data_IF_972214697377
#
_entry.id   IF_972214697377
#
_cell.length_a   1.000
_cell.length_b   1.000
_cell.length_c   1.000
_cell.angle_alpha   90.00
_cell.angle_beta   90.00
_cell.angle_gamma   90.00
#
_symmetry.space_group_name_H-M   'P 1'
#
loop_
_entity.id
_entity.type
_entity.pdbx_description
1 polymer ?
#
# COMPACT_ATOMS: atom_id res chain seq x y z
N UNK A 1 15.58 -4.08 -62.85
CA UNK A 1 16.76 -4.08 -62.40
C UNK A 1 16.27 -3.60 -60.45
N UNK A 2 16.20 -5.18 -59.69
CA UNK A 2 16.13 -4.96 -58.58
C UNK A 2 17.17 -4.39 -57.59
N UNK A 3 16.60 -3.61 -56.14
CA UNK A 3 17.79 -3.33 -55.66
C UNK A 3 17.43 -3.87 -54.58
N UNK A 4 18.20 -4.60 -53.88
CA UNK A 4 18.14 -5.38 -52.60
C UNK A 4 18.95 -4.33 -51.45
N UNK A 5 18.18 -3.87 -50.37
CA UNK A 5 18.67 -3.05 -49.52
C UNK A 5 19.33 -4.02 -48.01
N UNK A 6 20.26 -4.19 -48.26
CA UNK A 6 20.90 -5.45 -46.83
C UNK A 6 20.81 -4.73 -45.26
N UNK A 7 20.18 -5.17 -44.60
CA UNK A 7 20.03 -5.18 -43.26
C UNK A 7 20.76 -4.62 -42.37
N UNK A 8 22.32 -3.85 -43.25
CA UNK A 8 23.32 -3.97 -42.53
C UNK A 8 23.97 -2.17 -42.67
N UNK A 9 22.75 -0.98 -42.85
CA UNK A 9 22.90 0.25 -42.92
C UNK A 9 22.03 1.23 -41.81
N UNK A 10 21.72 0.61 -40.75
CA UNK A 10 21.17 1.14 -39.54
C UNK A 10 21.60 1.23 -38.10
N UNK A 11 22.92 1.58 -38.39
CA UNK A 11 23.77 1.88 -36.80
C UNK A 11 24.85 2.77 -37.54
N UNK A 12 23.93 3.92 -36.76
CA UNK A 12 25.19 5.47 -36.66
C UNK A 12 23.61 6.50 -36.12
N UNK A 13 23.18 6.47 -35.33
CA UNK A 13 22.93 7.59 -34.67
C UNK A 13 23.06 7.53 -32.82
N UNK A 14 24.26 8.62 -32.81
CA UNK A 14 25.02 7.79 -30.97
C UNK A 14 24.13 8.84 -30.31
N UNK A 15 23.66 8.23 -29.28
CA UNK A 15 23.00 8.52 -28.20
C UNK A 15 24.20 8.87 -27.01
N UNK A 16 24.54 10.06 -26.82
CA UNK A 16 25.40 9.92 -25.57
C UNK A 16 25.06 9.89 -24.12
N UNK A 17 24.99 8.83 -23.85
CA UNK A 17 24.56 9.15 -22.43
C UNK A 17 25.67 9.23 -21.59
N UNK A 18 25.53 10.42 -21.11
CA UNK A 18 25.94 11.07 -20.14
C UNK A 18 26.23 10.27 -18.78
N UNK A 19 26.75 9.46 -18.34
CA UNK A 19 27.10 8.08 -17.55
C UNK A 19 27.81 9.78 -16.32
N UNK A 20 26.24 9.82 -15.46
CA UNK A 20 26.79 10.39 -13.91
C UNK A 20 27.58 9.25 -13.56
N UNK A 21 28.82 8.85 -13.71
CA UNK A 21 29.53 8.38 -12.42
C UNK A 21 29.72 9.28 -10.94
N UNK A 22 28.36 8.90 -10.17
CA UNK A 22 28.55 9.87 -8.82
C UNK A 22 29.56 8.70 -8.18
N UNK A 23 30.92 8.58 -7.85
CA UNK A 23 32.08 8.33 -6.97
C UNK A 23 31.65 9.51 -6.04
N UNK A 24 30.68 9.49 -5.10
CA UNK A 24 30.77 10.37 -4.13
C UNK A 24 30.33 9.32 -2.82
N UNK A 25 30.90 8.47 -1.67
CA UNK A 25 29.87 8.38 -0.84
C UNK A 25 29.32 9.81 0.01
N UNK A 26 27.93 9.96 -0.42
CA UNK A 26 27.29 10.95 -0.13
C UNK A 26 27.22 11.16 1.65
N UNK A 27 27.98 11.66 2.28
CA UNK A 27 28.12 12.20 3.51
C UNK A 27 26.39 11.95 4.41
N UNK A 28 25.79 11.01 4.81
CA UNK A 28 24.54 10.76 5.23
C UNK A 28 24.39 11.81 6.28
N UNK A 29 23.45 12.83 5.97
CA UNK A 29 22.86 13.55 6.76
C UNK A 29 22.62 13.27 8.05
N UNK A 30 22.94 13.91 9.00
CA UNK A 30 22.92 12.74 10.96
C UNK A 30 21.22 12.95 10.46
N UNK A 31 20.37 11.83 10.57
CA UNK A 31 18.80 11.48 10.84
C UNK A 31 18.40 12.35 12.25
N UNK A 32 17.80 13.26 12.16
CA UNK A 32 17.04 14.00 13.35
C UNK A 32 16.21 12.91 13.76
N UNK A 33 15.85 11.47 13.93
CA UNK A 33 15.24 10.36 14.57
C UNK A 33 16.21 10.46 15.79
N UNK A 34 15.16 10.32 16.94
CA UNK A 34 15.69 9.81 18.56
C UNK A 34 15.43 8.64 18.42
N UNK A 35 16.54 7.94 19.05
CA UNK A 35 16.37 6.19 19.34
C UNK A 35 17.07 6.98 20.99
N UNK A 36 15.77 5.89 21.65
CA UNK A 36 16.33 5.70 23.46
C UNK A 36 17.13 4.61 23.22
N UNK A 37 17.92 4.92 24.43
CA UNK A 37 18.70 3.57 24.90
C UNK A 37 17.88 2.32 25.35
N UNK A 38 18.00 1.65 24.14
CA UNK A 38 17.79 0.27 24.98
C UNK A 38 18.13 -1.07 24.73
N UNK A 39 18.65 -1.78 25.53
CA UNK A 39 19.09 -3.23 25.28
C UNK A 39 18.80 -4.03 23.71
N UNK A 40 19.40 -4.36 23.18
CA UNK A 40 18.87 -5.23 21.98
C UNK A 40 18.32 -6.75 22.49
N UNK A 41 18.10 -7.30 21.65
CA UNK A 41 17.34 -8.60 22.22
C UNK A 41 18.90 -9.70 21.98
N UNK A 42 18.59 -10.75 22.67
CA UNK A 42 19.87 -10.99 22.25
C UNK A 42 19.14 -12.08 20.74
N UNK A 43 20.06 -12.68 20.25
CA UNK A 43 19.48 -13.05 18.60
C UNK A 43 20.86 -14.03 18.65
N UNK A 44 20.87 -15.22 19.17
CA UNK A 44 21.72 -15.86 18.99
C UNK A 44 22.06 -16.51 17.40
N UNK A 45 22.92 -16.19 16.41
CA UNK A 45 22.92 -16.65 15.09
C UNK A 45 22.85 -17.81 14.82
N UNK A 46 22.01 -18.41 13.71
CA UNK A 46 22.57 -20.15 13.67
C UNK A 46 23.93 -20.22 12.61
N UNK A 47 24.65 -21.02 12.85
CA UNK A 47 25.91 -21.35 12.08
C UNK A 47 26.03 -21.55 10.79
N UNK A 48 25.97 -20.66 9.85
CA UNK A 48 26.18 -21.06 8.34
C UNK A 48 24.68 -20.21 7.78
N UNK A 49 23.67 -19.23 8.36
CA UNK A 49 22.95 -18.87 8.28
C UNK A 49 23.28 -18.05 6.90
N UNK A 50 22.18 -18.21 6.37
CA UNK A 50 22.13 -17.39 5.06
C UNK A 50 20.46 -17.39 4.27
N UNK A 51 19.79 -16.26 3.96
CA UNK A 51 18.62 -15.69 3.86
C UNK A 51 18.28 -15.65 2.73
N UNK A 52 16.87 -15.89 2.16
CA UNK A 52 15.97 -15.91 1.07
C UNK A 52 14.80 -15.31 1.73
N UNK A 53 15.12 -14.11 0.66
CA UNK A 53 13.83 -13.24 1.38
C UNK A 53 13.14 -12.49 -0.32
N UNK A 54 11.68 -12.54 0.16
CA UNK A 54 11.13 -12.36 -0.90
C UNK A 54 9.90 -10.96 -0.93
N UNK A 55 9.91 -9.88 -1.42
CA UNK A 55 8.96 -8.51 -1.68
C UNK A 55 8.27 -8.37 -2.30
N UNK A 56 7.19 -7.42 -2.59
CA UNK A 56 6.60 -6.81 -3.53
C UNK A 56 7.49 -5.85 -4.63
N UNK A 57 7.88 -5.71 -5.80
CA UNK A 57 8.34 -4.95 -6.72
C UNK A 57 7.74 -3.31 -5.82
N UNK A 58 8.55 -2.34 -6.54
CA UNK A 58 8.65 -0.98 -6.53
C UNK A 58 7.56 -0.29 -7.16
N UNK A 59 7.10 0.97 -6.66
CA UNK A 59 6.31 1.79 -7.95
C UNK A 59 7.16 3.11 -7.25
N UNK A 60 8.13 3.21 -6.82
CA UNK A 60 9.04 4.10 -6.67
C UNK A 60 10.92 3.79 -6.61
N UNK A 61 11.28 4.15 -7.61
CA UNK A 61 12.66 3.31 -8.09
C UNK A 61 13.37 2.88 -6.86
N UNK A 62 13.80 3.92 -6.38
CA UNK A 62 14.58 4.39 -4.84
C UNK A 62 15.01 3.37 -4.13
N UNK A 63 13.27 2.96 -4.02
CA UNK A 63 13.07 2.16 -2.64
C UNK A 63 13.73 0.43 -2.73
N UNK A 64 13.97 -0.06 -4.16
CA UNK A 64 14.15 -0.98 -3.97
C UNK A 64 15.67 -1.26 -4.26
N UNK A 65 16.77 -0.25 -4.76
CA UNK A 65 18.17 0.29 -4.90
C UNK A 65 19.01 0.71 -3.43
N UNK A 66 17.77 1.21 -2.42
CA UNK A 66 18.02 1.71 -0.83
C UNK A 66 18.09 0.31 -0.37
N UNK A 67 16.80 -0.65 -0.36
CA UNK A 67 16.59 -2.23 0.23
C UNK A 67 17.78 -2.62 0.20
N UNK A 68 18.14 -3.11 -1.07
CA UNK A 68 19.02 -3.93 -1.81
C UNK A 68 20.43 -2.91 -1.32
N UNK A 69 20.54 -2.23 -0.77
CA UNK A 69 22.57 -1.98 -0.58
C UNK A 69 22.20 -1.83 0.85
N UNK A 70 21.19 -1.93 1.82
CA UNK A 70 20.94 -2.19 3.07
C UNK A 70 21.23 -3.68 3.29
N UNK A 71 20.56 -4.42 2.97
CA UNK A 71 20.95 -6.12 2.79
C UNK A 71 22.16 -6.47 2.36
N UNK A 72 22.55 -6.01 1.70
CA UNK A 72 24.51 -6.05 1.58
C UNK A 72 25.14 -5.44 2.76
N UNK A 73 24.53 -3.99 3.05
CA UNK A 73 25.34 -3.66 4.30
C UNK A 73 25.35 -4.88 5.89
N UNK A 74 24.04 -5.28 5.21
CA UNK A 74 23.73 -6.30 6.74
C UNK A 74 24.92 -7.60 6.22
N UNK A 75 25.11 -8.53 5.04
CA UNK A 75 25.61 -9.06 4.77
C UNK A 75 27.42 -8.72 4.98
N UNK A 76 27.78 -8.04 4.87
CA UNK A 76 29.15 -7.07 5.29
C UNK A 76 29.32 -6.51 6.53
N UNK A 77 28.66 -6.58 7.04
CA UNK A 77 28.80 -5.96 8.79
C UNK A 77 28.57 -7.62 9.18
N UNK A 78 28.02 -8.66 9.05
CA UNK A 78 27.46 -9.81 9.34
C UNK A 78 28.16 -11.31 9.05
N UNK A 79 28.53 -11.07 7.45
CA UNK A 79 28.90 -12.02 7.11
C UNK A 79 27.86 -12.96 6.37
N UNK A 80 26.30 -12.70 7.30
CA UNK A 80 24.96 -13.24 6.53
C UNK A 80 25.04 -12.95 5.18
N UNK A 81 24.65 -13.97 3.98
CA UNK A 81 24.31 -13.48 2.62
C UNK A 81 22.91 -13.28 2.59
N UNK A 82 21.90 -12.51 2.30
CA UNK A 82 20.77 -12.07 2.54
C UNK A 82 20.44 -12.06 0.45
N UNK A 83 19.77 -12.85 -0.06
CA UNK A 83 19.22 -12.76 -1.21
C UNK A 83 17.72 -11.97 -1.14
N UNK A 84 17.53 -10.88 -1.44
CA UNK A 84 16.16 -10.52 -1.66
C UNK A 84 15.50 -10.43 -3.39
N UNK A 85 14.68 -11.10 -3.24
CA UNK A 85 14.16 -11.07 -4.67
C UNK A 85 12.51 -10.64 -4.83
N UNK A 86 11.89 -10.05 -5.90
CA UNK A 86 11.05 -8.87 -5.84
C UNK A 86 9.84 -9.79 -7.23
N UNK A 87 9.13 -9.32 -6.82
CA UNK A 87 7.43 -9.94 -7.48
C UNK A 87 6.61 -9.28 -7.58
N UNK A 88 5.30 -9.20 -8.62
CA UNK A 88 4.52 -7.99 -8.76
C UNK A 88 3.56 -8.13 -7.42
N UNK A 89 2.54 -6.72 -7.97
CA UNK A 89 1.66 -6.84 -6.50
C UNK A 89 0.44 -7.90 -6.45
N UNK A 90 0.00 -8.31 -7.43
CA UNK A 90 -0.51 -9.36 -7.77
C UNK A 90 -0.20 -10.67 -7.16
N UNK A 91 1.17 -11.01 -7.78
CA UNK A 91 1.51 -12.09 -7.63
C UNK A 91 1.89 -12.62 -5.62
N UNK A 92 2.41 -11.30 -5.17
CA UNK A 92 2.64 -11.78 -3.70
C UNK A 92 2.30 -12.45 -3.24
N UNK A 93 0.78 -12.46 -3.33
CA UNK A 93 -0.41 -13.51 -2.54
C UNK A 93 -0.39 -14.69 -2.36
N UNK A 94 0.28 -15.22 -3.66
CA UNK A 94 -0.11 -16.66 -4.64
C UNK A 94 0.99 -16.90 -4.10
N UNK A 95 2.39 -16.09 -4.05
CA UNK A 95 3.81 -16.81 -3.27
C UNK A 95 3.66 -16.88 -1.89
N UNK A 96 3.22 -16.04 -1.05
CA UNK A 96 2.97 -16.46 0.06
C UNK A 96 2.51 -17.42 0.11
N UNK A 97 1.36 -18.22 -0.09
CA UNK A 97 0.41 -19.33 -0.16
C UNK A 97 1.01 -20.22 -0.50
N UNK A 98 1.70 -20.39 -1.25
CA UNK A 98 2.88 -21.53 -1.45
C UNK A 98 3.71 -21.80 -0.94
N UNK A 99 4.45 -20.65 -0.34
CA UNK A 99 5.56 -20.75 0.97
C UNK A 99 4.94 -21.63 1.85
N UNK A 100 3.64 -20.81 2.49
CA UNK A 100 3.27 -21.51 4.01
C UNK A 100 2.42 -22.73 3.64
N UNK A 101 2.43 -23.03 2.34
CA UNK A 101 1.62 -24.24 2.15
C UNK A 101 2.70 -25.56 2.47
N UNK A 102 3.56 -25.23 1.80
CA UNK A 102 4.37 -25.87 1.08
C UNK A 102 5.51 -26.31 2.48
N UNK A 103 6.05 -24.97 3.22
CA UNK A 103 6.27 -25.14 4.37
C UNK A 103 7.80 -24.96 3.86
N UNK A 104 8.28 -25.12 2.59
CA UNK A 104 9.36 -24.32 1.80
C UNK A 104 9.41 -23.22 0.90
N UNK A 105 10.78 -22.44 1.14
CA UNK A 105 10.82 -21.44 0.14
C UNK A 105 11.66 -20.25 0.73
N UNK A 106 11.07 -18.77 0.53
CA UNK A 106 11.82 -17.84 1.21
C UNK A 106 11.50 -18.01 2.50
N UNK A 107 12.85 -17.51 3.46
CA UNK A 107 12.96 -17.44 5.01
C UNK A 107 11.93 -16.62 5.11
N UNK A 108 11.58 -15.10 4.18
CA UNK A 108 11.13 -14.28 5.05
C UNK A 108 10.00 -13.76 3.98
N UNK A 109 9.09 -13.40 4.05
CA UNK A 109 8.21 -12.48 3.45
C UNK A 109 7.47 -11.47 3.44
N UNK A 110 7.72 -9.94 2.41
CA UNK A 110 7.07 -9.06 2.86
C UNK A 110 5.57 -9.31 2.16
N UNK A 111 4.75 -9.70 2.86
CA UNK A 111 3.35 -8.98 2.17
C UNK A 111 2.34 -7.78 3.17
N UNK A 112 1.23 -7.98 1.90
CA UNK A 112 0.41 -6.56 2.19
C UNK A 112 -0.45 -6.65 3.37
N UNK A 113 -0.89 -5.68 4.23
CA UNK A 113 -2.04 -6.08 5.08
C UNK A 113 -1.57 -7.19 6.31
N UNK A 114 -3.09 -7.79 6.13
CA UNK A 114 -3.35 -9.04 7.02
C UNK A 114 -2.72 -10.24 6.92
N UNK A 115 -1.81 -10.34 5.44
CA UNK A 115 -0.83 -11.12 5.39
C UNK A 115 -0.87 -12.16 6.74
N UNK A 116 -0.32 -11.45 7.89
CA UNK A 116 0.36 -12.40 8.96
C UNK A 116 -1.02 -13.16 9.72
N UNK A 117 -2.11 -12.46 9.43
CA UNK A 117 -3.09 -13.00 10.03
C UNK A 117 -3.98 -14.55 9.28
N UNK A 118 -3.93 -14.56 8.24
CA UNK A 118 -3.68 -15.90 7.33
C UNK A 118 -2.79 -16.94 7.71
N UNK A 119 -2.03 -16.70 8.21
CA UNK A 119 -0.65 -17.53 7.77
C UNK A 119 -0.14 -17.77 9.47
N UNK A 120 -1.21 -17.12 10.47
CA UNK A 120 -0.33 -16.95 11.93
C UNK A 120 0.27 -18.29 12.27
N UNK A 121 -0.03 -19.51 11.84
CA UNK A 121 0.10 -20.87 12.57
C UNK A 121 1.20 -21.17 11.94
N UNK A 122 1.61 -20.71 10.68
CA UNK A 122 3.09 -20.75 9.98
C UNK A 122 4.53 -20.13 10.34
N UNK A 123 4.11 -18.91 11.20
CA UNK A 123 4.85 -17.93 11.37
C UNK A 123 5.79 -18.53 13.06
N UNK A 124 6.76 -17.47 12.60
CA UNK A 124 7.59 -17.13 13.97
C UNK A 124 7.21 -15.61 14.43
N UNK A 125 6.74 -16.08 16.01
CA UNK A 125 6.44 -14.90 16.69
C UNK A 125 7.88 -13.55 16.25
N UNK A 126 7.51 -12.42 16.45
CA UNK A 126 8.75 -11.73 16.33
C UNK A 126 8.45 -10.42 17.65
N UNK A 127 8.14 -11.15 18.57
CA UNK A 127 7.66 -9.68 20.32
C UNK A 127 8.73 -9.39 20.62
N UNK A 128 10.23 -10.26 20.73
CA UNK A 128 11.45 -10.03 21.42
C UNK A 128 12.15 -8.68 20.36
N UNK A 129 12.04 -8.71 19.03
CA UNK A 129 12.61 -7.58 18.20
C UNK A 129 11.40 -6.27 18.17
N UNK A 130 10.51 -6.82 17.62
CA UNK A 130 8.82 -5.34 17.58
C UNK A 130 9.16 -4.90 18.88
N UNK A 131 9.03 -5.18 20.62
CA UNK A 131 9.00 -4.52 21.61
C UNK A 131 10.31 -3.81 21.77
N UNK A 132 11.55 -4.04 21.31
CA UNK A 132 12.85 -3.55 20.95
C UNK A 132 12.61 -2.34 20.33
N UNK A 133 11.77 -2.13 18.87
CA UNK A 133 11.88 -1.30 18.49
C UNK A 133 10.91 0.05 18.56
N UNK A 134 9.84 -1.04 19.04
CA UNK A 134 8.74 -0.21 19.70
C UNK A 134 9.33 1.09 20.81
N UNK A 135 10.01 0.26 22.01
CA UNK A 135 10.07 1.25 23.29
C UNK A 135 11.64 1.52 22.44
N UNK A 136 12.57 1.89 21.55
CA UNK A 136 13.62 2.12 20.93
C UNK A 136 12.75 3.94 20.33
N UNK A 137 11.83 3.42 19.37
CA UNK A 137 11.41 4.92 18.38
C UNK A 137 10.43 5.31 18.83
N UNK A 138 10.09 5.42 19.98
CA UNK A 138 8.20 5.82 20.45
C UNK A 138 7.47 5.08 20.30
N UNK A 139 7.35 4.06 20.22
CA UNK A 139 5.95 3.29 19.75
C UNK A 139 5.72 2.92 18.22
N UNK A 140 5.05 2.01 18.42
CA UNK A 140 4.62 1.62 16.95
C UNK A 140 2.46 2.39 16.98
N UNK A 141 2.65 3.03 15.53
CA UNK A 141 1.58 3.57 15.23
C UNK A 141 0.14 2.78 15.29
N UNK A 142 -1.00 3.14 15.09
CA UNK A 142 -2.43 2.33 15.16
C UNK A 142 -2.14 1.40 14.48
N UNK A 143 -1.68 1.14 13.07
CA UNK A 143 -2.02 0.49 11.79
C UNK A 143 -0.89 -0.44 11.85
N UNK A 144 0.04 0.16 12.83
CA UNK A 144 1.71 -1.25 12.62
C UNK A 144 1.16 -2.24 13.68
N UNK A 145 0.40 -1.70 14.60
CA UNK A 145 -0.28 -2.87 16.49
C UNK A 145 -1.33 -3.31 15.22
N UNK A 146 -2.11 -3.07 14.87
CA UNK A 146 -3.25 -3.82 14.15
C UNK A 146 -3.01 -4.95 13.17
N UNK A 147 -1.79 -4.57 12.49
CA UNK A 147 -1.62 -5.47 11.55
C UNK A 147 -0.52 -6.43 11.61
N UNK A 148 0.34 -5.97 12.52
CA UNK A 148 1.79 -6.95 13.26
C UNK A 148 1.35 -7.89 14.16
N UNK A 149 0.37 -7.24 15.28
CA UNK A 149 0.05 -7.99 16.34
C UNK A 149 -0.85 -9.01 15.84
N UNK A 150 -1.05 -10.28 17.04
CA UNK A 150 -1.93 -11.07 16.66
C UNK A 150 -3.33 -10.52 17.07
N UNK A 151 -4.20 -10.77 16.59
CA UNK A 151 -5.81 -10.54 17.36
C UNK A 151 -6.03 -10.62 18.97
N UNK A 152 -6.43 -10.04 19.71
CA UNK A 152 -6.64 -10.39 20.77
C UNK A 152 -5.64 -10.87 21.97
N UNK A 153 -4.15 -10.35 21.03
CA UNK A 153 -3.04 -10.72 21.86
C UNK A 153 -1.46 -9.68 21.69
N UNK A 154 -0.75 -9.88 22.63
CA UNK A 154 0.32 -8.77 22.46
C UNK A 154 1.50 -9.10 22.03
N UNK A 155 1.59 -10.56 21.16
CA UNK A 155 2.08 -11.18 20.54
C UNK A 155 2.40 -10.81 18.71
N UNK A 156 3.65 -9.88 18.49
CA UNK A 156 3.99 -9.77 17.40
C UNK A 156 3.90 -11.32 16.49
N UNK A 157 3.32 -10.86 15.27
CA UNK A 157 2.96 -11.96 14.24
C UNK A 157 3.68 -11.46 12.73
N UNK A 158 3.90 -10.28 12.87
CA UNK A 158 4.55 -9.56 11.60
C UNK A 158 5.17 -8.22 11.81
N UNK A 159 6.40 -7.96 11.20
CA UNK A 159 7.06 -6.77 11.47
C UNK A 159 6.66 -5.37 10.46
N UNK A 160 6.11 -4.42 10.84
CA UNK A 160 5.75 -3.34 9.69
C UNK A 160 6.39 -2.54 9.29
N UNK A 161 6.77 -2.79 8.62
CA UNK A 161 7.87 -1.87 7.53
C UNK A 161 7.26 -0.62 7.29
N UNK A 162 5.67 -0.11 6.73
CA UNK A 162 4.98 0.87 6.97
C UNK A 162 3.98 0.90 5.58
N UNK A 163 3.40 1.96 5.52
CA UNK A 163 2.18 2.15 4.79
C UNK A 163 1.75 2.69 3.48
N UNK A 164 1.40 2.41 2.69
CA UNK A 164 0.75 3.66 1.92
C UNK A 164 -0.60 3.98 1.89
N UNK A 165 -0.88 5.09 1.66
CA UNK A 165 -2.62 5.51 1.86
C UNK A 165 -2.99 6.21 0.04
N UNK A 166 -3.94 6.16 0.06
CA UNK A 166 -4.62 6.38 -0.83
C UNK A 166 -5.56 7.67 -0.42
N UNK A 167 -5.23 8.72 -0.48
CA UNK A 167 -6.04 10.04 -0.53
C UNK A 167 -6.39 10.30 -1.48
N UNK A 168 -7.12 11.34 -2.25
CA UNK A 168 -7.89 11.64 -3.09
C UNK A 168 -6.41 12.60 -3.97
N UNK A 169 -6.04 12.23 -5.26
CA UNK A 169 -5.28 13.47 -6.39
C UNK A 169 -5.81 13.57 -7.40
N UNK A 170 -5.89 15.03 -7.33
CA UNK A 170 -6.48 15.50 -8.55
C UNK A 170 -5.55 16.93 -9.08
N UNK A 171 -6.09 17.08 -10.09
CA UNK A 171 -5.85 18.37 -10.71
C UNK A 171 -6.32 19.48 -10.14
N UNK A 172 -5.75 20.66 -9.34
CA UNK A 172 -6.29 22.10 -9.33
C UNK A 172 -7.06 22.92 -10.07
N UNK A 173 -6.55 23.02 -11.11
CA UNK A 173 -6.97 23.68 -12.00
C UNK A 173 -8.09 23.42 -12.98
N UNK A 174 -8.45 22.16 -12.93
CA UNK A 174 -9.66 21.81 -13.46
C UNK A 174 -10.46 21.52 -12.67
N UNK A 175 -10.32 21.25 -11.04
CA UNK A 175 -11.32 21.15 -10.16
C UNK A 175 -11.88 22.69 -9.86
N UNK A 176 -11.15 23.60 -9.53
CA UNK A 176 -11.52 25.44 -10.16
C UNK A 176 -12.66 25.37 -11.53
N UNK A 177 -12.09 25.14 -12.39
CA UNK A 177 -12.73 25.40 -13.69
C UNK A 177 -14.70 24.55 -13.41
N UNK A 178 -14.42 23.34 -12.48
CA UNK A 178 -15.87 22.84 -12.70
C UNK A 178 -16.43 23.83 -11.28
N UNK A 179 -15.82 24.32 -10.35
CA UNK A 179 -16.70 25.55 -9.60
C UNK A 179 -16.61 25.24 -8.36
N UNK A 180 -15.13 24.29 -8.06
CA UNK A 180 -15.00 24.04 -6.65
C UNK A 180 -13.63 24.45 -6.07
N UNK A 181 -13.20 25.11 -5.13
CA UNK A 181 -12.04 25.34 -4.70
C UNK A 181 -11.14 24.28 -3.91
N UNK A 182 -12.35 23.03 -3.92
CA UNK A 182 -12.17 21.63 -3.50
C UNK A 182 -12.40 20.59 -3.55
N UNK A 183 -11.97 19.43 -3.66
CA UNK A 183 -13.43 18.38 -3.65
C UNK A 183 -14.14 18.28 -2.39
N UNK A 184 -15.06 18.26 -2.51
CA UNK A 184 -16.22 18.44 -1.48
C UNK A 184 -15.94 17.23 -0.62
N UNK A 185 -16.58 17.01 0.19
CA UNK A 185 -16.18 16.08 2.01
C UNK A 185 -17.31 15.34 1.84
N UNK A 186 -18.74 15.95 1.46
CA UNK A 186 -20.12 14.93 1.31
C UNK A 186 -20.10 14.52 -0.34
N UNK A 187 -21.23 13.15 0.10
CA UNK A 187 -21.56 13.09 -1.25
C UNK A 187 -22.29 13.64 -2.09
N UNK A 188 -23.58 14.24 -1.63
CA UNK A 188 -23.95 14.87 -2.92
C UNK A 188 -22.96 15.84 -3.59
N UNK A 189 -22.21 16.78 -2.83
CA UNK A 189 -21.10 17.41 -3.67
C UNK A 189 -20.03 16.92 -4.22
N UNK A 190 -19.61 15.64 -3.78
CA UNK A 190 -18.56 14.69 -4.23
C UNK A 190 -19.20 14.45 -5.71
N UNK A 191 -20.44 14.09 -5.81
CA UNK A 191 -21.13 13.64 -7.08
C UNK A 191 -21.32 14.39 -8.12
N UNK A 192 -21.71 15.50 -8.03
CA UNK A 192 -21.81 17.06 -8.40
C UNK A 192 -20.57 17.61 -8.71
N UNK A 193 -19.59 17.37 -8.40
CA UNK A 193 -17.82 17.67 -8.91
C UNK A 193 -17.94 16.29 -10.31
N UNK A 194 -18.16 15.60 -10.11
CA UNK A 194 -17.90 14.35 -10.70
C UNK A 194 -18.69 14.26 -11.79
N UNK A 195 -19.83 14.49 -11.97
CA UNK A 195 -21.03 14.81 -12.90
C UNK A 195 -20.51 16.45 -13.63
N UNK A 196 -20.04 17.04 -13.40
CA UNK A 196 -19.26 18.07 -14.05
C UNK A 196 -18.24 17.90 -14.65
N UNK A 197 -17.09 17.29 -13.82
CA UNK A 197 -15.86 16.27 -14.77
C UNK A 197 -15.68 15.84 -15.65
N UNK A 198 -17.39 14.59 -15.68
CA UNK A 198 -17.38 13.61 -16.85
C UNK A 198 -18.16 14.48 -18.08
N UNK A 199 -18.82 15.93 -17.46
CA UNK A 199 -19.64 16.45 -18.67
C UNK A 199 -18.13 17.71 -19.14
N UNK A 200 -17.52 17.78 -18.52
CA UNK A 200 -16.31 18.76 -19.36
C UNK A 200 -14.99 17.72 -20.32
N UNK A 201 -15.43 16.61 -19.82
CA UNK A 201 -14.54 15.45 -20.73
C UNK A 201 -12.66 15.53 -20.04
N UNK A 202 -13.53 15.34 -19.00
CA UNK A 202 -12.01 15.23 -17.96
C UNK A 202 -12.36 14.49 -16.49
N UNK A 203 -13.16 13.76 -16.77
CA UNK A 203 -13.68 12.51 -15.55
C UNK A 203 -12.39 11.82 -14.71
N UNK A 204 -13.19 11.72 -13.70
CA UNK A 204 -12.76 10.62 -12.36
C UNK A 204 -12.12 9.49 -12.60
N UNK A 205 -11.09 8.43 -11.89
CA UNK A 205 -10.79 7.05 -12.27
C UNK A 205 -10.75 6.57 -11.21
N UNK A 206 -12.02 5.86 -10.74
CA UNK A 206 -11.34 4.84 -9.48
C UNK A 206 -11.13 3.25 -9.74
N UNK A 207 -10.39 2.53 -9.76
CA UNK A 207 -9.72 1.04 -9.98
C UNK A 207 -11.38 0.19 -8.99
N UNK A 208 -11.89 -0.33 -9.56
CA UNK A 208 -13.16 -1.74 -9.52
C UNK A 208 -12.98 -2.58 -9.66
N UNK A 209 -11.80 -2.68 -10.38
CA UNK A 209 -10.93 -4.15 -10.68
C UNK A 209 -10.38 -5.14 -9.24
N UNK A 210 -9.69 -6.01 -9.49
CA UNK A 210 -9.35 -6.81 -8.45
C UNK A 210 -7.57 -6.25 -8.25
N UNK A 211 -7.30 -4.77 -8.13
CA UNK A 211 -6.59 -4.14 -7.39
C UNK A 211 -5.96 -4.32 -6.19
N UNK A 212 -4.64 -4.69 -5.97
CA UNK A 212 -4.50 -5.42 -4.18
C UNK A 212 -4.78 -3.43 -3.20
N UNK A 213 -4.13 -2.48 -3.73
CA UNK A 213 -4.39 -1.46 -3.41
C UNK A 213 -5.86 -0.66 -3.47
N UNK A 214 -5.76 0.03 -5.13
CA UNK A 214 -6.68 0.77 -5.46
C UNK A 214 -7.97 0.21 -5.54
N UNK A 215 -8.41 -0.90 -5.54
CA UNK A 215 -9.60 -1.66 -5.67
C UNK A 215 -10.46 -1.86 -4.11
N UNK A 216 -9.33 -2.25 -3.58
CA UNK A 216 -10.01 -2.65 -2.25
C UNK A 216 -9.80 -1.58 -1.72
N UNK A 217 -9.00 -0.22 -1.64
CA UNK A 217 -9.32 1.11 -1.26
C UNK A 217 -10.91 1.75 -1.33
N UNK A 218 -10.79 1.78 -2.56
CA UNK A 218 -11.92 2.31 -3.27
C UNK A 218 -13.17 1.75 -2.68
N UNK A 219 -13.10 0.44 -2.39
CA UNK A 219 -14.68 -0.30 -2.22
C UNK A 219 -15.07 0.19 -0.29
N UNK A 220 -13.37 0.03 0.17
CA UNK A 220 -13.65 -0.09 1.81
C UNK A 220 -13.98 1.62 1.71
N UNK A 221 -13.18 2.69 0.93
CA UNK A 221 -13.78 3.77 1.40
C UNK A 221 -15.16 3.94 1.18
N UNK A 222 -16.12 3.68 0.15
CA UNK A 222 -17.24 3.76 -0.40
C UNK A 222 -18.25 3.25 1.00
N UNK A 223 -17.99 1.59 0.93
CA UNK A 223 -18.84 1.08 2.54
C UNK A 223 -18.10 2.14 3.85
N UNK A 224 -17.33 2.16 4.21
CA UNK A 224 -17.00 3.08 5.50
C UNK A 224 -17.49 4.51 5.57
N UNK A 225 -17.62 5.19 4.22
CA UNK A 225 -18.52 6.40 4.30
C UNK A 225 -19.70 6.65 4.32
N UNK A 226 -20.70 5.42 4.24
CA UNK A 226 -21.64 5.03 4.34
C UNK A 226 -22.44 4.81 5.79
N UNK A 227 -21.30 4.16 6.78
CA UNK A 227 -21.33 4.27 7.98
C UNK A 227 -21.09 2.74 8.31
N UNK A 228 -21.41 1.67 6.84
CA UNK A 228 -21.14 0.17 6.66
C UNK A 228 -19.73 0.04 7.34
N UNK A 229 -19.50 -1.64 7.59
CA UNK A 229 -18.38 -2.40 7.99
C UNK A 229 -18.57 -3.77 7.48
N UNK A 230 -17.46 -4.68 7.63
CA UNK A 230 -17.23 -5.89 7.03
C UNK A 230 -17.85 -6.93 8.79
N UNK A 231 -17.44 -5.86 9.65
CA UNK A 231 -17.77 -6.83 11.14
C UNK A 231 -18.36 -5.91 11.66
N UNK A 232 -19.10 -6.03 12.53
CA UNK A 232 -18.99 -5.02 14.20
C UNK A 232 -17.82 -5.66 15.01
N UNK A 233 -17.78 -4.97 16.27
CA UNK A 233 -17.10 -4.63 17.16
C UNK A 233 -16.67 -6.34 18.01
N UNK A 234 -17.47 -6.68 17.50
CA UNK A 234 -17.67 -8.54 18.13
C UNK A 234 -17.07 -9.60 17.28
N UNK A 235 -16.87 -9.13 15.89
CA UNK A 235 -16.70 -9.71 14.75
C UNK A 235 -17.77 -10.85 14.18
N UNK A 236 -18.91 -9.68 13.93
CA UNK A 236 -20.18 -11.06 13.33
C UNK A 236 -20.03 -10.06 12.08
N UNK A 237 -20.59 -10.62 11.30
CA UNK A 237 -20.63 -10.24 9.93
C UNK A 237 -21.86 -8.95 9.94
N UNK A 238 -21.56 -8.10 9.54
CA UNK A 238 -22.73 -6.86 9.39
C UNK A 238 -22.62 -6.35 7.35
N UNK A 239 -21.81 -6.67 7.07
CA UNK A 239 -21.79 -6.30 5.15
C UNK A 239 -23.05 -6.35 4.33
N UNK A 240 -24.11 -7.16 5.22
CA UNK A 240 -25.57 -7.09 4.24
C UNK A 240 -26.15 -6.34 5.38
N UNK A 241 -26.18 -4.78 5.12
CA UNK A 241 -26.60 -3.93 5.87
C UNK A 241 -27.23 -2.72 5.37
N UNK A 242 -28.45 -1.94 5.83
CA UNK A 242 -28.83 -0.82 5.45
C UNK A 242 -27.64 0.45 4.43
N UNK A 243 -26.64 0.20 5.63
CA UNK A 243 -25.57 1.16 4.82
C UNK A 243 -24.87 0.77 4.21
N UNK A 244 -24.50 -0.50 3.99
CA UNK A 244 -23.95 -0.78 3.06
C UNK A 244 -24.78 -1.16 1.32
N UNK A 245 -26.04 -1.39 1.57
CA UNK A 245 -27.03 -1.01 0.16
C UNK A 245 -27.32 0.49 0.18
N UNK A 246 -27.42 1.33 0.53
CA UNK A 246 -26.98 2.65 0.38
C UNK A 246 -25.53 2.96 -0.23
N UNK A 247 -24.47 2.37 0.15
CA UNK A 247 -23.12 2.77 -0.43
C UNK A 247 -23.07 2.33 -2.00
N UNK A 248 -23.89 1.38 -2.03
CA UNK A 248 -23.89 0.29 -3.87
C UNK A 248 -24.98 1.29 -3.94
N UNK A 249 -25.91 2.19 -3.88
CA UNK A 249 -27.33 2.74 -4.21
C UNK A 249 -26.37 4.39 -5.15
N UNK A 250 -25.39 4.38 -3.95
CA UNK A 250 -24.71 5.86 -4.48
C UNK A 250 -23.73 5.16 -5.82
N UNK A 251 -22.85 4.02 -5.39
CA UNK A 251 -21.85 3.95 -6.52
C UNK A 251 -22.37 3.79 -7.65
N UNK A 252 -24.04 3.03 -7.57
CA UNK A 252 -24.40 2.91 -8.80
C UNK A 252 -24.37 4.00 -9.45
N UNK A 253 -24.79 5.50 -8.99
CA UNK A 253 -24.66 6.84 -10.18
C UNK A 253 -23.58 7.21 -9.57
N UNK A 254 -22.65 7.34 -9.37
CA UNK A 254 -21.46 7.66 -9.40
C UNK A 254 -20.49 7.16 -10.20
N UNK A 255 -20.64 5.69 -10.65
CA UNK A 255 -19.92 5.19 -11.70
C UNK A 255 -19.96 5.29 -12.78
N UNK A 256 -21.13 5.90 -13.67
CA UNK A 256 -21.19 6.48 -14.79
C UNK A 256 -20.52 7.55 -14.92
N UNK A 257 -19.92 8.45 -13.88
CA UNK A 257 -19.05 10.06 -13.93
C UNK A 257 -17.94 9.24 -14.43
N UNK A 258 -17.34 8.10 -14.19
CA UNK A 258 -15.87 8.01 -13.96
C UNK A 258 -15.49 7.84 -15.47
N UNK A 259 -14.21 7.39 -16.24
CA UNK A 259 -13.87 6.95 -17.35
C UNK A 259 -14.30 5.42 -17.90
N UNK A 260 -14.57 4.93 -18.97
CA UNK A 260 -15.07 3.58 -18.85
C UNK A 260 -13.79 2.55 -18.52
N UNK A 261 -14.02 1.65 -18.18
CA UNK A 261 -13.10 0.58 -18.25
C UNK A 261 -12.92 0.39 -16.92
N UNK A 262 -13.13 0.67 -15.85
CA UNK A 262 -12.00 1.17 -14.62
C UNK A 262 -12.67 -0.33 -13.67
N UNK A 263 -13.44 -1.39 -14.11
CA UNK A 263 -13.74 -2.60 -13.64
C UNK A 263 -12.66 -3.69 -14.40
N UNK A 264 -12.16 -3.08 -15.20
CA UNK A 264 -10.58 -3.84 -15.53
C UNK A 264 -9.12 -3.20 -15.00
N UNK A 265 -9.36 -2.36 -13.76
CA UNK A 265 -8.55 -1.40 -13.66
C UNK A 265 -7.59 -2.01 -12.62
N UNK A 266 -5.99 -2.18 -12.37
CA UNK A 266 -5.19 -2.58 -11.49
C UNK A 266 -4.24 -1.55 -10.94
N UNK A 267 -3.12 -1.60 -10.12
CA UNK A 267 -2.80 -0.75 -9.01
C UNK A 267 -1.78 0.16 -10.05
N UNK A 268 -1.54 -0.13 -11.14
CA UNK A 268 -1.12 0.88 -12.03
C UNK A 268 -2.26 1.82 -13.34
N UNK A 269 -2.87 1.35 -13.01
CA UNK A 269 -4.18 1.78 -14.15
C UNK A 269 -4.39 3.54 -14.13
N UNK A 270 -4.73 3.38 -12.62
CA UNK A 270 -5.10 5.42 -12.72
C UNK A 270 -3.55 6.05 -12.60
N UNK A 271 -2.66 5.55 -12.63
CA UNK A 271 -1.48 6.05 -12.75
C UNK A 271 -0.95 6.79 -14.15
N UNK A 272 -1.28 5.88 -15.23
CA UNK A 272 -1.11 5.93 -16.47
C UNK A 272 -2.09 6.61 -16.96
N UNK A 273 -3.65 6.71 -16.60
CA UNK A 273 -4.91 7.52 -17.29
C UNK A 273 -4.66 8.74 -16.41
N UNK A 274 -4.23 9.05 -15.38
CA UNK A 274 -3.78 10.49 -14.50
C UNK A 274 -2.78 11.38 -15.30
N UNK A 275 -1.24 10.32 -16.04
CA UNK A 275 -0.37 11.00 -16.30
C UNK A 275 -0.15 11.18 -17.78
N UNK A 276 -1.80 10.52 -18.21
CA UNK A 276 -1.67 10.78 -20.12
C UNK A 276 -3.10 11.71 -19.96
N UNK A 277 -3.53 12.68 -18.46
CA UNK A 277 -4.72 13.17 -18.68
C UNK A 277 -6.06 12.85 -19.13
N UNK A 278 -6.14 11.55 -19.36
CA UNK A 278 -7.43 10.81 -19.43
C UNK A 278 -8.12 11.26 -18.59
N UNK A 279 -7.44 11.32 -17.25
CA UNK A 279 -8.85 11.37 -15.91
C UNK A 279 -8.13 12.91 -15.02
N UNK A 280 -9.15 13.40 -14.31
CA UNK A 280 -8.53 14.58 -13.49
C UNK A 280 -8.41 14.31 -11.98
N UNK A 281 -9.24 13.21 -11.10
CA UNK A 281 -9.34 12.89 -10.12
C UNK A 281 -9.35 11.54 -10.29
N UNK A 282 -8.35 11.20 -9.02
CA UNK A 282 -8.64 10.03 -8.34
C UNK A 282 -8.11 9.63 -7.30
N UNK A 283 -7.89 7.98 -6.53
CA UNK A 283 -7.02 7.64 -5.04
C UNK A 283 -5.74 7.18 -5.70
N UNK A 284 -4.83 7.71 -5.07
CA UNK A 284 -3.55 7.51 -4.99
C UNK A 284 -2.42 7.34 -3.98
N UNK A 285 -1.37 6.40 -3.64
CA UNK A 285 -0.47 6.47 -3.05
C UNK A 285 0.37 7.75 -3.83
N UNK A 286 1.62 7.83 -2.72
CA UNK A 286 2.57 9.16 -3.51
C UNK A 286 3.56 8.94 -4.75
N UNK A 287 3.05 7.32 -5.15
CA UNK A 287 3.95 7.06 -6.13
C UNK A 287 3.47 7.23 -7.62
N UNK A 288 2.40 8.17 -7.73
CA UNK A 288 1.68 9.22 -8.69
C UNK A 288 2.10 10.09 -8.92
N UNK A 289 2.61 11.06 -7.72
CA UNK A 289 2.93 12.74 -7.79
C UNK A 289 4.53 12.23 -7.57
N UNK A 290 5.43 11.41 -7.17
CA UNK A 290 6.77 11.07 -7.15
C UNK A 290 7.35 10.93 -8.74
N UNK A 291 6.20 10.00 -9.64
CA UNK A 291 6.22 9.71 -11.09
C UNK A 291 6.49 11.10 -11.51
N UNK A 292 5.35 12.01 -11.53
CA UNK A 292 4.97 12.90 -12.28
C UNK A 292 6.24 14.29 -12.31
N UNK A 293 6.34 14.19 -10.90
CA UNK A 293 7.60 15.40 -10.58
C UNK A 293 8.96 15.08 -11.30
N UNK A 294 9.28 13.55 -11.58
CA UNK A 294 10.62 13.28 -11.57
C UNK A 294 10.64 13.21 -13.25
N UNK A 295 9.25 13.15 -13.79
CA UNK A 295 9.38 13.33 -15.23
C UNK A 295 9.31 14.65 -15.90
N UNK A 296 10.39 15.34 -16.92
CA UNK A 296 9.95 16.61 -17.32
C UNK A 296 8.83 16.54 -18.47
N UNK A 297 8.18 15.52 -19.05
CA UNK A 297 7.44 15.91 -19.60
C UNK A 297 6.17 15.89 -18.77
N UNK A 298 5.66 15.49 -17.65
CA UNK A 298 4.99 15.35 -16.93
C UNK A 298 5.21 16.96 -15.49
N UNK A 299 6.19 17.10 -15.34
CA UNK A 299 6.23 18.27 -14.29
C UNK A 299 5.28 19.64 -14.23
N UNK A 300 4.20 19.43 -15.34
CA UNK A 300 3.38 20.59 -15.48
C UNK A 300 1.97 20.12 -14.58
N UNK A 301 1.64 18.83 -14.80
CA UNK A 301 0.55 17.82 -14.27
C UNK A 301 1.30 17.95 -12.72
N UNK A 302 2.35 17.58 -12.47
CA UNK A 302 2.99 17.50 -11.03
C UNK A 302 2.55 19.09 -10.12
N UNK A 303 2.98 20.22 -11.20
CA UNK A 303 2.63 21.47 -10.19
C UNK A 303 0.91 21.48 -10.29
N UNK A 304 0.15 21.31 -10.80
CA UNK A 304 -1.00 21.32 -10.69
C UNK A 304 -1.85 20.00 -10.32
N UNK A 305 -1.42 19.45 -9.62
CA UNK A 305 -1.52 18.03 -8.85
C UNK A 305 -1.60 18.64 -7.28
N UNK A 306 -3.09 18.17 -6.66
CA UNK A 306 -2.95 18.54 -5.40
C UNK A 306 -3.75 17.03 -5.05
N UNK A 307 -3.49 17.01 -3.45
CA UNK A 307 -3.88 15.93 -2.63
C UNK A 307 -4.92 16.48 -1.39
N UNK A 308 -6.28 15.55 -0.92
CA UNK A 308 -6.89 16.03 -0.19
C UNK A 308 -7.16 14.35 0.60
N UNK A 309 -7.72 14.31 2.11
CA UNK A 309 -8.01 13.39 1.94
C UNK A 309 -9.62 12.92 1.64
N UNK A 310 -10.08 11.66 1.58
CA UNK A 310 -11.33 11.21 0.97
C UNK A 310 -12.03 11.57 1.58
N UNK A 311 -13.33 11.91 1.07
CA UNK A 311 -14.69 12.33 1.74
C UNK A 311 -14.99 11.61 2.17
N UNK A 312 -15.52 12.08 3.63
CA UNK A 312 -15.83 11.00 5.07
C UNK A 312 -17.59 11.02 4.99
N UNK A 313 -18.58 11.61 4.26
CA UNK A 313 -20.22 11.52 3.97
C UNK A 313 -20.13 11.45 5.65
N UNK A 314 -20.49 10.49 6.22
CA UNK A 314 -21.47 9.90 7.49
C UNK A 314 -20.35 9.57 8.94
N UNK A 315 -18.73 8.87 8.28
CA UNK A 315 -17.70 9.20 8.67
C UNK A 315 -17.07 10.12 9.80
N UNK A 316 -16.88 9.46 11.04
CA UNK A 316 -16.12 10.60 12.00
C UNK A 316 -14.60 11.38 11.51
N UNK A 317 -13.93 10.40 10.74
CA UNK A 317 -12.87 11.27 9.88
C UNK A 317 -13.00 10.29 9.00
N UNK A 318 -11.90 10.81 7.80
CA UNK A 318 -11.58 10.40 6.52
C UNK A 318 -11.77 8.91 6.61
N UNK A 319 -12.62 7.75 5.94
CA UNK A 319 -12.23 6.72 6.00
C UNK A 319 -11.11 6.04 5.07
N UNK A 320 -10.57 6.22 5.03
CA UNK A 320 -8.80 5.53 4.56
C UNK A 320 -7.98 4.70 5.18
N UNK A 321 -8.18 3.36 4.60
CA UNK A 321 -7.22 2.35 5.44
C UNK A 321 -5.84 2.60 4.55
N UNK A 322 -4.90 1.83 5.39
CA UNK A 322 -3.49 2.08 4.67
C UNK A 322 -3.13 0.44 4.43
N UNK A 323 -3.02 0.39 3.38
CA UNK A 323 -1.71 -0.71 2.56
C UNK A 323 -0.62 -0.73 3.20
N UNK A 324 -0.30 -2.04 4.30
CA UNK A 324 0.86 -1.91 4.84
C UNK A 324 1.78 -3.11 4.36
N UNK A 325 3.01 -2.76 4.69
CA UNK A 325 3.96 -3.92 4.56
C UNK A 325 4.38 -4.24 5.60
N UNK A 326 4.15 -5.51 5.62
CA UNK A 326 4.57 -6.90 6.87
C UNK A 326 5.59 -7.68 6.39
N UNK A 327 6.74 -8.20 7.44
CA UNK A 327 7.83 -8.81 6.70
C UNK A 327 7.07 -10.08 8.03
N UNK A 328 6.98 -11.28 7.32
CA UNK A 328 6.31 -12.60 8.17
C UNK A 328 8.14 -13.27 7.49
N UNK A 329 8.19 -13.92 9.32
CA UNK A 329 9.55 -14.81 9.28
C UNK A 329 9.12 -16.25 9.44
N UNK A 330 9.08 -17.21 8.40
CA UNK A 330 8.44 -18.66 8.47
C UNK A 330 8.76 -19.56 9.19
N UNK A 331 8.09 -20.64 9.96
CA UNK A 331 8.64 -21.77 10.68
C UNK A 331 9.85 -22.40 10.06
N UNK A 332 9.50 -23.12 9.07
CA UNK A 332 9.81 -23.76 7.74
C UNK A 332 11.85 -23.30 7.72
N UNK A 333 12.12 -22.02 8.51
CA UNK A 333 13.68 -21.17 8.07
C UNK A 333 14.56 -21.85 9.25
N UNK A 334 15.57 -22.48 8.71
CA UNK A 334 16.51 -23.16 9.83
C UNK A 334 17.51 -21.79 10.48
N UNK A 335 16.98 -20.84 10.77
CA UNK A 335 17.26 -19.58 10.47
C UNK A 335 16.68 -17.98 11.42
N UNK A 336 15.62 -18.16 12.28
CA UNK A 336 15.08 -17.52 12.60
C UNK A 336 15.15 -16.58 13.38
N UNK A 337 16.68 -16.69 13.91
CA UNK A 337 17.43 -15.48 14.88
C UNK A 337 17.91 -14.33 13.47
N UNK A 338 18.77 -15.20 12.43
CA UNK A 338 19.44 -14.43 11.37
C UNK A 338 18.28 -13.38 10.80
N UNK A 339 17.07 -14.16 10.54
CA UNK A 339 16.10 -13.67 10.07
C UNK A 339 15.83 -12.18 10.50
N UNK A 340 15.46 -12.22 11.94
CA UNK A 340 14.94 -11.54 13.21
C UNK A 340 15.89 -10.48 13.32
N UNK A 341 17.26 -10.93 13.50
CA UNK A 341 18.21 -9.95 13.16
C UNK A 341 18.33 -8.86 11.77
N UNK A 342 18.51 -9.47 10.60
CA UNK A 342 17.93 -8.61 9.13
C UNK A 342 17.11 -7.73 9.52
N UNK A 343 15.91 -8.35 10.09
CA UNK A 343 14.64 -7.55 9.90
C UNK A 343 15.06 -5.97 11.11
N UNK A 344 15.37 -6.40 12.37
CA UNK A 344 16.38 -5.25 12.94
C UNK A 344 16.95 -4.32 12.55
N UNK A 345 17.94 -4.73 11.95
CA UNK A 345 18.87 -3.85 11.24
C UNK A 345 18.08 -3.34 10.25
N UNK A 346 16.89 -3.38 9.59
CA UNK A 346 16.72 -2.99 8.12
C UNK A 346 15.63 -1.44 8.65
N UNK A 347 14.81 -2.02 10.06
CA UNK A 347 14.34 -1.10 10.88
C UNK A 347 15.29 0.20 11.89
N UNK A 348 16.31 -0.01 11.81
CA UNK A 348 16.98 0.68 12.56
C UNK A 348 17.41 2.17 11.80
N UNK A 349 17.76 3.40 12.49
CA UNK A 349 17.17 4.81 11.95
C UNK A 349 18.46 4.98 10.99
N UNK A 350 19.91 4.51 10.64
CA UNK A 350 20.84 4.31 9.84
C UNK A 350 20.78 3.51 8.64
N UNK A 351 19.62 2.41 8.76
CA UNK A 351 19.06 2.25 7.73
C UNK A 351 17.67 2.35 6.89
N UNK A 352 17.00 2.80 7.79
CA UNK A 352 14.92 3.09 7.85
C UNK A 352 14.87 4.32 7.07
N UNK A 353 15.44 5.42 7.87
CA UNK A 353 15.87 6.90 7.37
C UNK A 353 15.78 7.03 5.84
N UNK A 354 17.26 6.80 5.68
CA UNK A 354 17.42 6.82 4.65
C UNK A 354 16.74 6.18 3.08
N UNK A 355 16.03 5.10 3.46
CA UNK A 355 15.10 4.32 2.64
C UNK A 355 13.97 4.80 2.99
N UNK A 356 13.19 5.55 3.68
CA UNK A 356 12.20 6.02 3.99
C UNK A 356 12.29 7.44 2.86
N UNK A 357 13.14 8.31 3.00
CA UNK A 357 13.59 9.41 2.65
C UNK A 357 13.78 8.79 0.91
N UNK A 358 14.93 8.12 0.35
CA UNK A 358 14.52 7.39 -1.14
C UNK A 358 13.40 7.12 -1.49
N UNK A 359 12.34 6.35 -1.01
CA UNK A 359 11.05 6.25 -1.18
C UNK A 359 10.07 7.21 -1.08
N UNK A 360 10.62 8.33 -1.08
CA UNK A 360 9.72 10.24 -0.99
C UNK A 360 8.52 9.53 0.31
N UNK A 361 8.77 8.93 0.69
CA UNK A 361 7.42 8.37 2.01
C UNK A 361 6.64 7.77 1.54
N UNK A 362 6.63 7.11 0.39
CA UNK A 362 5.81 6.15 -0.32
C UNK A 362 5.45 4.95 0.81
N UNK A 363 6.07 4.63 2.02
CA UNK A 363 6.14 3.67 2.80
C UNK A 363 5.89 4.48 4.02
N UNK A 364 5.19 5.19 4.61
CA UNK A 364 5.22 6.20 5.76
C UNK A 364 4.86 4.89 6.68
N UNK A 365 6.30 5.83 7.47
CA UNK A 365 6.81 4.81 8.99
C UNK A 365 5.85 4.02 9.72
N UNK A 366 5.94 3.45 10.44
CA UNK A 366 5.26 2.54 11.68
C UNK A 366 5.67 2.91 12.78
N UNK A 367 6.73 3.66 13.09
CA UNK A 367 6.98 4.45 14.08
C UNK A 367 7.12 5.38 14.79
N UNK A 368 6.56 5.89 15.95
CA UNK A 368 6.59 7.47 15.93
C UNK A 368 7.39 8.29 15.87
N UNK A 369 8.91 8.26 16.23
CA UNK A 369 9.78 8.86 15.79
C UNK A 369 10.22 9.25 14.74
N UNK A 370 9.64 8.12 13.77
CA UNK A 370 10.27 8.09 12.43
C UNK A 370 9.35 9.65 11.81
N UNK A 371 8.36 9.88 12.57
CA UNK A 371 7.85 11.31 12.11
C UNK A 371 8.74 12.21 11.49
N UNK A 372 9.70 12.76 12.43
CA UNK A 372 10.96 13.44 12.70
C UNK A 372 11.83 13.38 10.82
N UNK A 373 11.61 12.53 10.37
CA UNK A 373 12.07 12.38 8.85
C UNK A 373 12.27 13.31 8.09
N UNK A 374 13.31 14.01 7.42
CA UNK A 374 13.40 14.87 6.95
C UNK A 374 12.26 14.92 5.79
N UNK A 375 12.45 13.89 5.22
CA UNK A 375 11.16 13.96 3.85
C UNK A 375 9.86 14.20 4.08
N UNK A 376 9.44 14.49 5.29
CA UNK A 376 8.05 14.90 5.21
C UNK A 376 7.52 16.60 5.91
N UNK A 377 9.45 17.16 6.02
CA UNK A 377 9.39 18.74 5.74
C UNK A 377 9.70 19.52 4.48
N UNK A 378 10.21 18.46 3.45
CA UNK A 378 10.86 19.20 2.12
C UNK A 378 9.95 18.75 1.27
N UNK A 379 9.22 18.60 0.71
CA UNK A 379 7.56 18.67 0.03
C UNK A 379 6.32 19.04 0.35
N UNK A 380 5.82 19.99 0.37
CA UNK A 380 4.35 20.33 1.22
C UNK A 380 3.27 19.65 1.33
N UNK A 381 3.05 19.10 -0.54
CA UNK A 381 2.57 17.97 -0.63
C UNK A 381 2.52 16.67 -0.35
N UNK A 382 3.68 15.71 -0.13
CA UNK A 382 4.13 15.06 0.87
C UNK A 382 3.10 14.98 2.27
N UNK A 383 3.13 15.62 3.26
CA UNK A 383 2.57 15.67 4.38
C UNK A 383 1.18 15.13 4.68
N UNK A 384 0.62 15.24 3.71
CA UNK A 384 -0.74 14.49 4.12
C UNK A 384 -0.47 12.87 4.23
N UNK A 385 0.65 12.35 3.67
CA UNK A 385 1.11 10.69 3.50
C UNK A 385 1.24 10.74 5.03
N UNK A 386 2.13 11.46 5.89
CA UNK A 386 3.06 11.43 6.53
C UNK A 386 1.90 10.25 8.08
N UNK A 387 0.74 10.12 8.79
CA UNK A 387 0.05 10.31 9.25
C UNK A 387 -0.91 8.70 8.87
N UNK A 388 -0.36 8.13 7.42
CA UNK A 388 -1.28 7.19 7.06
C UNK A 388 -1.16 5.91 7.91
N UNK A 389 -0.15 5.15 8.77
CA UNK A 389 -0.02 4.64 9.91
C UNK A 389 -0.72 4.70 11.15
N UNK A 390 -1.18 6.05 11.28
CA UNK A 390 -1.99 6.50 12.24
C UNK A 390 -3.95 6.57 11.76
N UNK A 391 -4.15 6.42 10.78
CA UNK A 391 -5.72 5.54 10.45
C UNK A 391 -6.34 4.67 11.44
N UNK A 392 -7.19 4.62 11.48
CA UNK A 392 -8.27 3.77 12.71
C UNK A 392 -9.25 3.47 11.59
N UNK A 393 -8.87 2.99 10.44
CA UNK A 393 -9.60 1.94 9.66
C UNK A 393 -9.05 0.92 8.88
N UNK A 394 -9.40 -0.23 9.16
CA UNK A 394 -8.13 -1.27 9.16
C UNK A 394 -9.56 -2.67 8.46
N UNK A 395 -8.62 -3.37 7.61
CA UNK A 395 -9.58 -4.68 6.66
C UNK A 395 -9.77 -5.52 8.26
N UNK A 396 -11.52 -5.77 7.82
CA UNK A 396 -12.42 -6.02 8.64
C UNK A 396 -13.18 -5.20 9.77
N UNK A 397 -12.85 -3.79 9.80
CA UNK A 397 -13.28 -3.05 10.19
C UNK A 397 -14.83 -3.21 10.72
N UNK A 398 -15.65 -3.08 11.68
CA UNK A 398 -14.91 -2.46 12.52
C UNK A 398 -14.60 -3.71 13.89
N UNK A 399 -14.34 -4.79 13.36
CA UNK A 399 -14.08 -5.73 14.07
C UNK A 399 -12.52 -6.07 14.19
N UNK A 400 -12.23 -7.91 14.73
CA UNK A 400 -10.88 -8.06 14.84
C UNK A 400 -10.26 -8.51 13.22
N UNK A 401 -9.15 -8.37 13.12
CA UNK A 401 -8.30 -8.54 12.05
C UNK A 401 -8.91 -10.24 12.12
N UNK A 402 -8.20 -11.06 10.88
CA UNK A 402 -8.56 -12.68 10.83
C UNK A 402 -8.16 -13.02 9.78
N UNK A 403 -8.17 -14.80 10.12
CA UNK A 403 -7.69 -15.31 8.85
C UNK A 403 -8.94 -15.16 7.49
N UNK A 404 -10.35 -15.05 8.29
CA UNK A 404 -11.26 -14.87 7.39
C UNK A 404 -11.24 -13.64 6.68
N UNK A 405 -11.09 -12.62 7.41
CA UNK A 405 -10.92 -10.90 6.94
C UNK A 405 -9.97 -10.86 6.28
N UNK A 406 -8.95 -11.44 6.09
CA UNK A 406 -7.28 -11.64 5.46
C UNK A 406 -7.93 -12.31 3.69
N UNK A 407 -8.56 -13.13 3.97
CA UNK A 407 -9.20 -14.24 2.71
C UNK A 407 -10.34 -13.16 2.06
N UNK A 408 -11.03 -12.52 2.37
CA UNK A 408 -12.58 -11.86 2.04
C UNK A 408 -11.83 -10.75 0.91
N UNK A 409 -10.06 -10.36 1.35
CA UNK A 409 -9.86 -9.26 1.28
C UNK A 409 -9.02 -9.88 -0.44
N UNK A 410 -8.35 -10.34 -0.05
CA UNK A 410 -7.47 -11.12 -0.97
C UNK A 410 -8.30 -12.03 -2.04
N UNK A 411 -9.52 -12.20 -1.55
CA UNK A 411 -10.63 -12.61 -2.92
C UNK A 411 -11.45 -11.28 -3.31
N UNK A 412 -11.03 -10.36 -2.98
CA UNK A 412 -12.11 -8.65 -3.49
C UNK A 412 -13.75 -9.39 -3.28
N UNK A 413 -13.93 -9.66 -2.37
CA UNK A 413 -15.36 -10.01 -2.05
C UNK A 413 -16.19 -8.41 -2.20
N UNK A 414 -15.42 -7.65 -1.12
CA UNK A 414 -16.14 -6.03 -1.45
C UNK A 414 -15.78 -5.29 -2.91
N UNK A 415 -14.81 -5.70 -3.57
CA UNK A 415 -14.63 -5.17 -5.09
C UNK A 415 -15.57 -4.93 -5.92
N UNK A 416 -15.64 -6.80 -5.62
CA UNK A 416 -16.75 -7.44 -6.84
C UNK A 416 -18.19 -7.42 -6.49
N UNK A 417 -18.42 -6.43 -5.02
CA UNK A 417 -19.73 -6.26 -4.80
C UNK A 417 -20.25 -4.70 -5.18
N UNK A 418 -19.53 -4.19 -5.52
CA UNK A 418 -19.62 -2.82 -5.80
C UNK A 418 -19.46 -2.45 -7.18
N UNK A 419 -18.63 -3.29 -8.15
CA UNK A 419 -18.81 -4.17 -9.26
C UNK A 419 -19.76 -4.88 -9.91
N UNK A 420 -20.20 -5.39 -9.26
CA UNK A 420 -21.48 -6.06 -10.05
C UNK A 420 -22.60 -4.51 -9.60
N UNK A 421 -22.43 -3.81 -9.15
CA UNK A 421 -23.97 -3.05 -8.90
C UNK A 421 -23.75 -1.89 -10.06
N UNK A 422 -22.21 -1.63 -10.28
CA UNK A 422 -22.01 -0.65 -11.01
C UNK A 422 -22.38 -1.22 -12.28
N UNK A 423 -21.77 -1.70 -12.58
CA UNK A 423 -21.67 -2.90 -14.10
C UNK A 423 -23.78 -3.38 -14.47
N UNK A 424 -24.52 -3.13 -13.18
CA UNK A 424 -25.74 -3.39 -13.06
C UNK A 424 -25.90 -5.04 -13.38
N UNK A 425 -25.34 -6.21 -12.94
CA UNK A 425 -25.40 -7.21 -13.03
C UNK A 425 -26.00 -7.92 -11.73
N UNK A 426 -26.02 -6.51 -10.50
CA UNK A 426 -26.88 -7.17 -9.72
C UNK A 426 -27.74 -6.11 -9.41
N UNK A 427 -28.97 -6.02 -8.35
CA UNK A 427 -29.26 -5.07 -7.75
C UNK A 427 -27.87 -4.82 -6.24
N UNK A 428 -28.01 -3.68 -5.59
CA UNK A 428 -27.88 -3.33 -4.87
C UNK A 428 -27.99 -4.31 -3.12
N UNK A 429 -29.22 -4.97 -2.69
CA UNK A 429 -29.61 -5.58 -2.16
C UNK A 429 -29.34 -7.34 -2.63
N UNK A 430 -29.10 -7.83 -3.63
CA UNK A 430 -28.91 -8.77 -4.34
C UNK A 430 -27.17 -9.18 -4.23
N UNK A 431 -26.22 -7.65 -4.53
CA UNK A 431 -25.19 -7.52 -3.69
C UNK A 431 -24.51 -8.00 -2.45
N UNK A 432 -24.79 -7.35 -1.80
CA UNK A 432 -24.34 -7.06 -0.10
C UNK A 432 -25.14 -8.80 -0.13
N UNK A 433 -26.40 -8.77 -0.10
CA UNK A 433 -26.73 -10.56 0.22
C UNK A 433 -25.37 -11.71 -0.27
N UNK A 434 -24.90 -11.78 -1.50
CA UNK A 434 -23.94 -12.54 -2.08
C UNK A 434 -23.22 -11.97 -1.49
N UNK A 435 -22.28 -11.00 -1.19
CA UNK A 435 -21.03 -10.17 -0.14
C UNK A 435 -21.22 -11.58 0.80
N UNK A 436 -22.15 -11.42 1.92
CA UNK A 436 -22.50 -11.92 3.04
C UNK A 436 -22.22 -13.27 3.02
N UNK A 437 -22.81 -14.02 1.47
CA UNK A 437 -22.94 -15.67 1.52
C UNK A 437 -21.74 -15.82 1.49
N UNK A 438 -20.91 -15.37 0.40
CA UNK A 438 -19.22 -15.38 0.24
C UNK A 438 -18.60 -15.06 1.71
N UNK A 439 -18.52 -14.22 2.35
CA UNK A 439 -17.82 -14.09 3.45
C UNK A 439 -18.38 -15.12 4.58
N UNK A 440 -19.16 -15.74 4.93
CA UNK A 440 -19.57 -16.29 5.56
C UNK A 440 -18.79 -17.66 5.63
N UNK A 441 -18.76 -18.13 4.08
CA UNK A 441 -17.31 -19.60 4.01
C UNK A 441 -16.42 -19.78 4.60
N UNK A 442 -15.63 -18.39 4.65
CA UNK A 442 -14.50 -17.85 5.29
C UNK A 442 -14.33 -17.97 6.71
N UNK A 443 -15.32 -17.84 7.31
CA UNK A 443 -15.84 -17.61 8.85
C UNK A 443 -16.20 -19.45 9.40
N UNK A 444 -16.13 -20.23 8.76
CA UNK A 444 -16.49 -21.41 8.60
C UNK A 444 -15.51 -22.76 8.66
N UNK A 445 -14.31 -21.93 8.65
CA UNK A 445 -13.25 -22.55 8.86
C UNK A 445 -12.10 -22.88 10.30
#
# INVERSE_FOLDING_TARGET
>A
MRNDITRRDAIGLGLSVAAFAATGAAAQTPSNIKAADVAAPSLPIEKGASLRMLRPVRFVQPDEDVFRSNAKRFTDKTGIEVKVDFVGWEDINQQTAVTANSGAGPDIIIGFSDAPHIYVDKLIELSDVAEYLGKRYGGWLFLAEKYGKRAKSNNWIGLPFGATGGPLVYRKSIIQAAGFDKVPDDHAGFLDLCQKLQKAGKPAGFALGNAVGDGNGFASWMLWSFGGSLLDVDGNLTINSKETVEALKYVKQLYPMFIAGTTSWNDVSNNRAYSSEEISLTANGISLYFSLKNDTATAKIAEDTEHQFLPKGVAKSSPMGGLTLNAMVFKHSPYPNAAKAFLQFMMEKEQYDPWLIANSGYWAQPLANYAESAVWSGDPKLRIFKDTMSNRYWDGYQGPISTATGAIRADYVLVQMFASVATDAATPEQAAAEAERRAKRYFRR
#
